data_IF_683439477795
#
_entry.id   IF_683439477795
#
_cell.length_a   1.000
_cell.length_b   1.000
_cell.length_c   1.000
_cell.angle_alpha   90.00
_cell.angle_beta   90.00
_cell.angle_gamma   90.00
#
_symmetry.space_group_name_H-M   'P 1'
#
loop_
_entity.id
_entity.type
_entity.pdbx_description
1 polymer ?
#
# COMPACT_ATOMS: atom_id res chain seq x y z
N UNK A 1 24.99 45.01 -63.46
CA UNK A 1 25.09 43.79 -63.16
C UNK A 1 25.60 42.98 -62.52
N UNK A 2 24.58 42.46 -61.09
CA UNK A 2 24.93 41.53 -60.23
C UNK A 2 23.60 41.28 -59.48
N UNK A 3 23.18 39.68 -59.95
CA UNK A 3 22.21 38.89 -59.54
C UNK A 3 22.89 38.62 -58.47
N UNK A 4 22.40 38.64 -56.88
CA UNK A 4 22.51 38.03 -56.04
C UNK A 4 21.38 37.12 -55.59
N UNK A 5 21.03 35.83 -55.81
CA UNK A 5 19.89 34.76 -55.45
C UNK A 5 20.27 34.58 -53.49
N UNK A 6 19.10 34.94 -53.15
CA UNK A 6 18.92 34.34 -51.68
C UNK A 6 18.50 33.21 -51.62
N UNK A 7 19.25 32.16 -51.26
CA UNK A 7 18.89 30.86 -51.04
C UNK A 7 18.25 31.05 -49.55
N UNK A 8 16.56 30.62 -49.83
CA UNK A 8 15.73 30.14 -48.42
C UNK A 8 16.39 28.70 -48.09
N UNK A 9 17.03 29.11 -46.77
CA UNK A 9 17.17 27.83 -45.65
C UNK A 9 15.43 27.91 -45.14
N UNK A 10 14.94 26.41 -45.83
CA UNK A 10 13.76 25.86 -44.88
C UNK A 10 14.83 25.44 -43.30
N UNK A 11 14.46 26.28 -42.48
CA UNK A 11 14.85 24.96 -40.93
C UNK A 11 13.59 24.94 -40.83
N UNK A 12 13.63 23.22 -40.78
CA UNK A 12 12.64 22.23 -40.41
C UNK A 12 13.17 22.38 -38.77
N UNK A 13 12.28 22.83 -38.27
CA UNK A 13 12.16 22.87 -36.82
C UNK A 13 11.43 21.30 -36.58
N UNK A 14 12.23 20.19 -36.01
CA UNK A 14 11.39 19.25 -35.21
C UNK A 14 11.12 19.80 -34.07
N UNK A 15 9.65 19.92 -34.04
CA UNK A 15 9.08 19.86 -32.76
C UNK A 15 9.13 18.27 -32.05
N UNK A 16 9.75 18.52 -31.17
CA UNK A 16 10.09 17.15 -30.14
C UNK A 16 9.13 17.90 -28.90
N UNK A 17 7.83 17.42 -29.05
CA UNK A 17 6.59 17.23 -28.08
C UNK A 17 7.27 16.55 -27.20
N UNK A 18 7.93 16.98 -25.96
CA UNK A 18 8.57 16.56 -24.52
C UNK A 18 6.84 16.08 -23.98
N UNK A 19 6.24 14.82 -23.97
CA UNK A 19 5.28 14.53 -23.41
C UNK A 19 5.67 14.94 -22.01
N UNK A 20 5.15 15.64 -21.18
CA UNK A 20 5.45 15.65 -19.59
C UNK A 20 4.60 15.02 -19.19
N UNK A 21 4.88 13.35 -18.58
CA UNK A 21 4.25 12.74 -17.74
C UNK A 21 3.60 13.52 -16.58
N UNK A 22 2.36 13.22 -16.05
CA UNK A 22 1.90 13.78 -14.41
C UNK A 22 2.67 13.10 -13.56
N UNK A 23 3.54 13.70 -12.42
CA UNK A 23 4.14 13.18 -11.40
C UNK A 23 3.49 13.18 -10.51
N UNK A 24 2.82 11.95 -9.73
CA UNK A 24 1.86 12.24 -8.37
C UNK A 24 2.88 11.72 -6.72
N UNK A 25 3.16 12.29 -6.43
CA UNK A 25 4.30 11.95 -5.04
C UNK A 25 5.82 11.13 -5.87
N UNK A 26 6.42 11.40 -6.33
CA UNK A 26 7.40 11.37 -7.27
C UNK A 26 7.08 10.07 -8.26
N UNK A 27 5.63 9.28 -8.30
CA UNK A 27 5.23 8.69 -9.12
C UNK A 27 4.86 9.09 -10.85
N UNK A 28 5.89 8.81 -12.09
CA UNK A 28 5.09 8.71 -13.29
C UNK A 28 4.93 8.48 -14.23
N UNK A 29 3.55 8.35 -14.39
CA UNK A 29 2.62 7.76 -15.22
C UNK A 29 2.85 7.21 -16.55
N UNK A 30 3.82 6.29 -16.78
CA UNK A 30 4.51 6.39 -17.76
C UNK A 30 4.66 4.43 -18.05
N UNK A 31 4.01 3.51 -17.33
CA UNK A 31 4.14 2.11 -17.67
C UNK A 31 5.26 1.38 -17.14
N UNK A 32 6.34 1.93 -16.66
CA UNK A 32 7.65 1.72 -15.57
C UNK A 32 7.33 1.42 -14.16
N UNK A 33 8.06 0.56 -13.72
CA UNK A 33 7.89 0.31 -12.19
C UNK A 33 9.11 1.10 -11.02
N UNK A 34 10.17 2.03 -11.68
CA UNK A 34 11.27 1.95 -11.01
C UNK A 34 11.21 2.93 -10.03
N UNK A 35 10.10 3.64 -10.19
CA UNK A 35 9.20 4.54 -8.83
C UNK A 35 9.00 3.97 -7.91
N UNK A 36 8.16 2.95 -8.68
CA UNK A 36 7.68 2.00 -7.67
C UNK A 36 8.49 1.49 -6.51
N UNK A 37 8.24 2.05 -4.97
CA UNK A 37 8.59 1.16 -3.83
C UNK A 37 8.00 -0.47 -3.79
N UNK A 38 9.15 -1.28 -3.14
CA UNK A 38 8.47 -2.72 -2.62
C UNK A 38 7.42 -2.33 -1.13
N UNK A 39 7.04 -0.92 -0.46
CA UNK A 39 6.41 -0.94 0.37
C UNK A 39 5.23 -0.43 -0.37
N UNK A 40 5.18 -0.30 -1.66
CA UNK A 40 3.99 0.20 -1.96
C UNK A 40 2.96 -0.68 -2.92
N UNK A 41 3.92 -1.95 -2.85
CA UNK A 41 3.14 -3.52 -3.12
C UNK A 41 2.28 -3.88 -2.60
N UNK A 42 1.32 -3.92 -2.39
CA UNK A 42 -0.04 -4.66 -1.50
C UNK A 42 0.00 -5.79 -1.30
N UNK A 43 0.15 -6.93 -2.21
CA UNK A 43 0.17 -8.36 -2.23
C UNK A 43 1.80 -8.82 -2.25
N UNK A 44 2.21 -8.88 -1.04
CA UNK A 44 3.63 -9.12 -0.44
C UNK A 44 2.78 -10.60 -0.08
N UNK A 45 3.61 -11.58 -0.21
CA UNK A 45 3.93 -12.80 0.14
C UNK A 45 4.12 -13.06 1.70
N UNK A 46 2.79 -13.88 2.74
CA UNK A 46 2.73 -14.01 3.98
C UNK A 46 4.42 -14.52 4.56
N UNK A 47 4.55 -15.34 3.49
CA UNK A 47 6.21 -16.41 3.96
C UNK A 47 7.28 -15.77 3.07
N UNK A 48 7.32 -14.54 2.92
CA UNK A 48 8.41 -14.38 2.05
C UNK A 48 9.01 -12.39 2.51
N UNK A 49 10.37 -12.38 2.79
CA UNK A 49 10.37 -10.42 2.84
C UNK A 49 10.36 -9.89 1.36
N UNK A 50 9.38 -9.07 1.44
CA UNK A 50 8.96 -8.27 0.72
C UNK A 50 9.98 -8.17 -0.63
N UNK A 51 11.05 -7.70 -0.50
CA UNK A 51 12.52 -8.21 -1.07
C UNK A 51 12.56 -9.40 -2.00
N UNK A 52 11.90 -10.29 -2.17
CA UNK A 52 11.62 -11.79 -2.47
C UNK A 52 10.23 -11.77 -3.27
N UNK A 53 9.71 -10.63 -3.45
CA UNK A 53 8.00 -11.28 -3.50
C UNK A 53 8.03 -11.26 -4.94
N UNK A 54 7.27 -12.67 -5.46
CA UNK A 54 7.63 -12.77 -6.69
C UNK A 54 6.07 -12.78 -7.35
N UNK A 55 6.13 -13.22 -8.54
CA UNK A 55 4.67 -13.47 -9.25
C UNK A 55 3.72 -11.50 -9.13
N UNK A 56 2.68 -11.84 -10.34
CA UNK A 56 1.60 -10.85 -10.55
C UNK A 56 1.49 -9.84 -9.20
N UNK A 57 1.67 -8.69 -9.81
CA UNK A 57 1.68 -7.33 -8.44
C UNK A 57 0.78 -6.16 -8.76
N UNK A 58 0.20 -6.05 -7.67
CA UNK A 58 -0.62 -5.18 -7.41
C UNK A 58 0.25 -3.71 -6.40
N UNK A 59 0.24 -3.14 -7.01
CA UNK A 59 0.74 -1.58 -5.95
C UNK A 59 -0.43 -0.45 -6.07
N UNK A 60 -0.07 0.23 -4.82
CA UNK A 60 -0.91 1.48 -4.78
C UNK A 60 -0.25 2.42 -3.56
N UNK A 61 -1.07 3.58 -4.03
CA UNK A 61 -0.19 4.82 -3.16
C UNK A 61 -1.46 5.74 -3.27
N UNK A 62 -1.80 6.28 -2.14
CA UNK A 62 -2.44 7.63 -2.05
C UNK A 62 -1.40 9.03 -1.97
N UNK A 63 -1.80 9.50 -2.96
CA UNK A 63 -1.28 10.78 -3.05
C UNK A 63 -1.32 12.36 -2.95
N UNK A 64 -1.27 13.22 -1.68
CA UNK A 64 -1.89 14.35 -1.61
C UNK A 64 -1.59 14.91 -2.16
N UNK A 65 -0.32 15.22 -3.51
CA UNK A 65 -0.10 16.86 -4.07
C UNK A 65 0.21 16.22 -5.15
N UNK A 66 0.06 16.55 -6.63
CA UNK A 66 -0.86 17.93 -6.86
C UNK A 66 -1.68 18.04 -6.70
N UNK A 67 -2.94 16.87 -6.16
CA UNK A 67 -4.16 16.78 -5.84
C UNK A 67 -4.37 15.24 -5.56
N UNK A 68 -5.16 15.44 -4.51
CA UNK A 68 -5.92 14.01 -3.79
C UNK A 68 -6.17 12.80 -5.21
N UNK A 69 -5.12 11.73 -5.14
CA UNK A 69 -5.35 10.48 -5.62
C UNK A 69 -4.66 9.44 -5.10
N UNK A 70 -5.73 8.36 -5.58
CA UNK A 70 -5.02 7.15 -5.38
C UNK A 70 -4.09 6.41 -6.77
N UNK A 71 -2.98 6.24 -6.78
CA UNK A 71 -2.10 5.90 -8.21
C UNK A 71 -2.20 4.36 -7.78
N UNK A 72 -2.25 3.28 -8.90
CA UNK A 72 -2.56 2.00 -9.01
C UNK A 72 -1.27 1.35 -9.74
N UNK A 73 -0.87 0.49 -9.85
CA UNK A 73 0.06 -0.17 -11.06
C UNK A 73 -0.01 -1.68 -11.01
N UNK A 74 -0.48 -2.45 -11.78
CA UNK A 74 -0.96 -4.05 -11.85
C UNK A 74 0.50 -4.46 -12.95
N UNK A 75 0.58 -5.27 -12.35
CA UNK A 75 1.84 -6.26 -12.93
C UNK A 75 1.39 -7.40 -13.02
N UNK A 76 1.28 -8.06 -14.68
CA UNK A 76 0.79 -9.42 -14.82
C UNK A 76 2.23 -9.93 -15.06
N UNK A 77 2.54 -11.26 -14.56
CA UNK A 77 4.22 -11.94 -15.22
C UNK A 77 4.29 -12.69 -15.89
N UNK A 78 2.22 -13.53 -16.71
CA UNK A 78 2.73 -14.25 -17.71
C UNK A 78 2.16 -13.40 -19.16
N UNK A 79 1.05 -13.13 -18.76
CA UNK A 79 -0.40 -12.35 -19.75
C UNK A 79 0.02 -10.71 -20.04
N UNK A 80 -0.75 -10.24 -20.95
CA UNK A 80 -0.62 -8.87 -21.14
C UNK A 80 -2.14 -8.18 -20.37
N UNK A 81 -2.12 -7.63 -20.25
CA UNK A 81 -3.21 -7.01 -19.28
C UNK A 81 -4.30 -6.31 -20.29
N UNK A 82 -5.46 -6.65 -19.93
CA UNK A 82 -6.53 -6.12 -21.23
C UNK A 82 -7.96 -6.33 -20.27
N UNK A 83 -8.73 -6.55 -21.55
CA UNK A 83 -10.46 -6.20 -20.95
C UNK A 83 -10.84 -7.43 -19.84
N UNK A 84 -11.78 -6.84 -19.14
CA UNK A 84 -11.96 -7.77 -18.02
C UNK A 84 -11.02 -7.56 -16.94
N UNK A 85 -9.77 -7.13 -16.91
CA UNK A 85 -8.92 -6.73 -15.67
C UNK A 85 -10.01 -5.27 -14.99
N UNK A 86 -10.04 -5.95 -13.34
CA UNK A 86 -11.33 -5.19 -12.71
C UNK A 86 -10.19 -4.87 -11.31
N UNK A 87 -10.42 -3.50 -10.92
CA UNK A 87 -10.12 -3.26 -9.84
C UNK A 87 -11.02 -2.67 -8.86
N UNK A 88 -11.59 -3.23 -7.18
CA UNK A 88 -12.75 -3.24 -6.71
C UNK A 88 -12.38 -2.33 -5.66
N UNK A 89 -12.98 -0.85 -5.15
CA UNK A 89 -12.98 -0.22 -4.10
C UNK A 89 -13.87 -0.42 -3.07
N UNK A 90 -13.47 -0.64 -1.60
CA UNK A 90 -13.89 -0.69 -0.71
C UNK A 90 -14.11 0.84 -0.08
N UNK A 91 -14.67 1.87 -0.30
CA UNK A 91 -14.38 3.26 0.16
C UNK A 91 -14.92 3.97 1.79
N UNK A 92 -15.73 3.00 2.10
CA UNK A 92 -16.38 3.16 3.57
C UNK A 92 -16.05 1.94 4.79
N UNK A 93 -15.34 1.30 4.18
CA UNK A 93 -14.52 0.62 4.99
C UNK A 93 -15.52 -0.62 5.66
N UNK A 94 -16.84 -0.58 4.95
CA UNK A 94 -18.19 -1.59 5.09
C UNK A 94 -18.45 -2.64 4.51
N UNK A 95 -17.54 -4.05 4.52
CA UNK A 95 -18.10 -5.00 3.59
C UNK A 95 -19.30 -5.28 3.37
N UNK A 96 -20.29 -5.05 4.38
CA UNK A 96 -21.73 -4.93 3.94
C UNK A 96 -22.82 -3.46 3.03
N UNK A 97 -21.85 -2.87 2.54
CA UNK A 97 -22.25 -2.12 1.85
C UNK A 97 -21.91 -2.31 0.62
N UNK A 98 -22.03 -1.40 -0.60
CA UNK A 98 -21.52 -1.63 -1.88
C UNK A 98 -22.02 -3.13 -2.88
N UNK A 99 -21.09 -3.02 -3.83
CA UNK A 99 -21.24 -4.59 -5.02
C UNK A 99 -20.68 -5.24 -3.91
N UNK A 100 -21.06 -6.82 -3.84
CA UNK A 100 -20.66 -8.27 -3.63
C UNK A 100 -20.15 -9.19 -4.54
N UNK A 101 -18.75 -9.01 -4.91
CA UNK A 101 -18.03 -10.16 -5.50
C UNK A 101 -18.70 -11.61 -5.42
N UNK A 102 -19.08 -12.26 -6.80
CA UNK A 102 -19.73 -13.40 -6.59
C UNK A 102 -21.24 -13.43 -4.94
N UNK A 103 -21.29 -12.14 -4.71
CA UNK A 103 -22.41 -12.45 -3.90
C UNK A 103 -21.77 -12.31 -2.32
N UNK A 104 -20.16 -12.63 -2.18
CA UNK A 104 -19.96 -12.87 -1.03
C UNK A 104 -18.69 -11.77 -0.58
N UNK A 105 -17.95 -11.56 -1.12
CA UNK A 105 -16.75 -10.82 -0.70
C UNK A 105 -17.08 -9.20 -1.51
N UNK A 106 -16.00 -8.48 -0.64
CA UNK A 106 -15.74 -7.52 -0.98
C UNK A 106 -17.35 -6.39 -0.12
N UNK A 107 -17.50 -4.94 -0.22
CA UNK A 107 -18.38 -4.04 -0.29
C UNK A 107 -18.03 -3.29 -1.27
N UNK A 108 -18.17 -3.37 -2.57
CA UNK A 108 -17.41 -2.07 -3.52
C UNK A 108 -18.34 -1.10 -3.82
N UNK A 109 -17.99 -0.02 -3.09
CA UNK A 109 -18.57 1.24 -3.86
C UNK A 109 -18.52 1.67 -5.32
N UNK A 110 -17.18 1.50 -5.57
CA UNK A 110 -16.73 2.31 -6.52
C UNK A 110 -15.74 0.97 -7.48
N UNK A 111 -15.33 0.63 -8.75
CA UNK A 111 -14.77 -0.32 -9.67
C UNK A 111 -14.14 0.22 -10.56
N UNK A 112 -12.94 0.15 -10.71
CA UNK A 112 -12.25 0.27 -12.47
C UNK A 112 -12.03 -0.64 -13.07
N UNK A 113 -12.70 -0.87 -14.39
CA UNK A 113 -12.60 -1.93 -15.20
C UNK A 113 -11.89 -1.44 -16.16
N UNK A 114 -11.20 -2.50 -17.24
CA UNK A 114 -10.53 -2.20 -18.53
C UNK A 114 -11.73 -2.89 -19.88
N UNK A 115 -12.21 -2.18 -20.63
CA UNK A 115 -13.03 -2.92 -21.30
C UNK A 115 -12.16 -2.70 -23.08
N UNK A 116 -12.64 -2.68 -23.93
CA UNK A 116 -12.10 -3.40 -24.96
C UNK A 116 -11.20 -2.50 -25.84
N UNK A 117 -10.98 -1.07 -25.37
CA UNK A 117 -10.38 -0.14 -26.07
C UNK A 117 -9.13 0.28 -25.23
N UNK A 118 -8.85 -1.15 -24.35
CA UNK A 118 -8.02 -0.84 -23.40
C UNK A 118 -7.79 0.09 -22.21
N UNK A 119 -8.80 0.88 -21.98
CA UNK A 119 -8.38 2.17 -21.22
C UNK A 119 -9.11 1.58 -19.76
N UNK A 120 -9.13 2.09 -18.65
CA UNK A 120 -9.59 2.24 -17.28
C UNK A 120 -10.90 3.10 -17.35
N UNK A 121 -11.88 2.72 -16.74
CA UNK A 121 -13.05 3.41 -16.05
C UNK A 121 -13.54 3.26 -15.18
N UNK A 122 -13.99 4.45 -14.09
CA UNK A 122 -14.50 4.18 -13.16
C UNK A 122 -16.18 4.02 -13.29
N UNK A 123 -16.45 2.96 -12.61
CA UNK A 123 -17.82 2.78 -12.12
C UNK A 123 -18.27 2.80 -10.77
N UNK A 124 -19.55 3.01 -10.60
CA UNK A 124 -20.20 2.76 -9.28
C UNK A 124 -20.14 1.07 -9.11
N UNK A 125 -20.53 0.75 -7.95
CA UNK A 125 -20.23 -0.18 -7.17
C UNK A 125 -21.40 -0.88 -6.66
N UNK A 126 -22.63 0.37 -5.90
CA UNK A 126 -23.87 0.21 -5.67
C UNK A 126 -24.56 0.12 -6.44
N UNK A 127 -24.96 1.15 -7.63
CA UNK A 127 -25.37 0.79 -8.60
C UNK A 127 -24.65 0.34 -9.61
N UNK A 128 -24.42 -0.69 -9.53
CA UNK A 128 -23.68 -1.71 -10.33
C UNK A 128 -23.83 -1.65 -11.56
N UNK A 129 -22.73 -0.92 -12.93
CA UNK A 129 -22.67 -0.99 -13.86
C UNK A 129 -22.84 0.44 -14.27
N UNK A 130 -23.12 1.68 -13.42
CA UNK A 130 -23.26 2.98 -13.80
C UNK A 130 -21.98 3.59 -13.93
N UNK A 131 -21.69 4.26 -15.26
CA UNK A 131 -20.58 4.50 -15.50
C UNK A 131 -20.58 6.29 -14.62
N UNK A 132 -18.99 6.45 -14.03
CA UNK A 132 -18.70 7.22 -12.81
C UNK A 132 -18.30 8.56 -13.69
N UNK A 133 -16.78 7.69 -14.73
CA UNK A 133 -15.75 8.39 -15.58
C UNK A 133 -14.52 8.08 -15.94
N UNK A 134 -14.26 8.66 -17.08
CA UNK A 134 -13.03 7.74 -17.74
C UNK A 134 -12.96 8.88 -19.22
N UNK A 135 -12.01 8.33 -19.84
CA UNK A 135 -10.36 7.02 -19.33
C UNK A 135 -9.90 8.26 -17.94
N UNK A 136 -9.36 7.29 -17.21
CA UNK A 136 -9.08 7.81 -16.24
C UNK A 136 -7.21 7.95 -16.35
N UNK A 137 -6.59 8.58 -16.07
CA UNK A 137 -5.11 9.28 -16.50
C UNK A 137 -4.49 7.88 -16.30
N UNK A 138 -3.50 6.96 -17.38
CA UNK A 138 -3.11 5.83 -18.13
C UNK A 138 -1.94 5.53 -18.33
N UNK A 139 -1.17 4.70 -18.08
CA UNK A 139 0.11 3.92 -19.03
C UNK A 139 0.52 2.78 -19.19
N UNK A 140 0.87 1.93 -20.02
CA UNK A 140 0.99 0.82 -20.13
C UNK A 140 2.51 0.51 -20.30
N UNK A 141 3.38 -0.72 -20.28
CA UNK A 141 4.28 -0.98 -20.94
C UNK A 141 4.67 -1.16 -22.20
N UNK A 142 5.55 -0.95 -22.65
CA UNK A 142 5.81 -1.15 -24.36
C UNK A 142 4.91 -2.97 -24.53
N UNK A 143 5.13 -4.22 -23.45
CA UNK A 143 5.24 -5.31 -23.80
C UNK A 143 3.29 -5.59 -23.08
N UNK A 144 2.25 -4.20 -22.41
CA UNK A 144 1.47 -4.51 -21.61
C UNK A 144 1.00 -5.37 -20.66
N UNK A 145 2.40 -5.52 -19.63
CA UNK A 145 2.05 -6.09 -18.91
C UNK A 145 1.89 -5.26 -17.76
N UNK A 146 2.41 -4.04 -17.89
CA UNK A 146 2.35 -3.00 -16.66
C UNK A 146 0.78 -2.30 -16.85
N UNK A 147 0.22 -1.55 -16.03
CA UNK A 147 -0.92 -1.00 -16.27
C UNK A 147 -0.57 -0.03 -15.26
N UNK A 148 -0.73 1.09 -15.06
CA UNK A 148 -0.79 2.46 -14.74
C UNK A 148 -1.85 3.19 -14.55
N UNK A 149 -2.30 3.68 -13.49
CA UNK A 149 -3.60 4.46 -13.69
C UNK A 149 -3.83 4.98 -12.44
N UNK A 150 -4.64 6.14 -12.57
CA UNK A 150 -5.14 7.24 -11.34
C UNK A 150 -6.10 7.36 -11.30
N UNK A 151 -6.89 7.11 -9.91
CA UNK A 151 -7.92 8.25 -9.61
C UNK A 151 -7.86 8.96 -8.48
N UNK A 152 -8.40 9.97 -8.69
CA UNK A 152 -8.60 10.84 -8.03
C UNK A 152 -9.90 10.81 -7.01
N UNK A 153 -9.21 11.60 -5.65
CA UNK A 153 -10.01 11.01 -4.28
C UNK A 153 -11.66 11.42 -4.34
N UNK A 154 -11.33 12.46 -5.01
CA UNK A 154 -12.91 13.11 -4.91
C UNK A 154 -14.29 12.69 -6.52
N UNK A 155 -13.19 11.25 -7.03
CA UNK A 155 -14.38 10.54 -7.86
C UNK A 155 -14.97 9.56 -7.37
N UNK A 156 -14.47 9.11 -5.60
CA UNK A 156 -14.24 7.99 -5.02
C UNK A 156 -14.76 8.62 -3.47
N UNK A 157 -15.53 9.59 -3.55
CA UNK A 157 -15.88 10.60 -2.18
C UNK A 157 -14.87 10.61 -1.12
N UNK A 158 -13.40 10.65 -1.69
CA UNK A 158 -12.51 11.13 -0.75
C UNK A 158 -12.80 10.26 0.78
N UNK A 159 -12.49 9.16 0.22
CA UNK A 159 -12.48 8.13 1.42
C UNK A 159 -11.49 8.06 2.64
N UNK A 160 -11.85 8.60 4.23
CA UNK A 160 -10.92 9.09 5.05
C UNK A 160 -9.62 8.30 5.95
N UNK A 161 -9.81 7.01 5.34
CA UNK A 161 -9.54 6.05 6.30
C UNK A 161 -8.24 5.24 5.04
N UNK A 162 -8.51 4.92 4.20
CA UNK A 162 -7.99 4.67 2.92
C UNK A 162 -9.04 4.00 1.95
N UNK A 163 -8.57 2.85 0.73
CA UNK A 163 -9.75 1.98 0.50
C UNK A 163 -9.35 0.89 0.42
N UNK A 164 -9.81 0.05 0.75
CA UNK A 164 -9.90 -1.62 0.30
C UNK A 164 -9.81 -2.16 -0.89
N UNK A 165 -9.31 -3.11 -1.39
CA UNK A 165 -8.93 -3.08 -2.61
C UNK A 165 -8.98 -4.57 -3.03
N UNK A 166 -9.60 -4.99 -4.04
CA UNK A 166 -9.51 -6.71 -4.71
C UNK A 166 -8.97 -6.20 -6.14
N UNK A 167 -8.75 -6.91 -6.44
CA UNK A 167 -8.05 -7.01 -8.11
C UNK A 167 -8.10 -8.53 -8.94
N UNK A 168 -8.67 -8.48 -10.37
CA UNK A 168 -8.47 -9.37 -11.10
C UNK A 168 -7.69 -9.06 -12.29
N UNK A 169 -7.01 -9.65 -12.92
CA UNK A 169 -6.68 -9.48 -14.62
C UNK A 169 -7.13 -10.24 -15.34
N UNK A 170 -7.64 -9.56 -16.42
CA UNK A 170 -8.67 -10.43 -17.16
C UNK A 170 -9.93 -11.62 -16.78
N UNK A 171 -10.10 -10.96 -15.34
CA UNK A 171 -11.02 -12.06 -14.84
C UNK A 171 -10.59 -13.20 -14.58
N UNK A 172 -9.15 -13.47 -14.38
CA UNK A 172 -8.72 -15.11 -14.34
C UNK A 172 -7.69 -15.31 -13.20
N UNK A 173 -7.04 -13.76 -13.28
CA UNK A 173 -5.80 -13.57 -12.14
C UNK A 173 -6.20 -13.24 -11.00
N UNK A 174 -6.40 -13.24 -10.05
CA UNK A 174 -7.29 -12.79 -8.63
C UNK A 174 -5.98 -12.14 -7.75
N UNK A 175 -6.14 -10.67 -7.27
CA UNK A 175 -5.19 -10.54 -6.68
C UNK A 175 -6.52 -9.68 -5.22
N UNK A 176 -6.34 -10.06 -3.82
CA UNK A 176 -5.36 -11.69 -3.18
C UNK A 176 -5.78 -12.77 -4.03
N UNK A 177 -4.93 -13.66 -4.26
CA UNK A 177 -5.15 -15.10 -4.83
C UNK A 177 -6.30 -15.86 -3.99
N UNK A 178 -6.48 -15.34 -2.82
CA UNK A 178 -7.71 -15.62 -2.15
C UNK A 178 -8.53 -14.56 -1.18
N UNK A 179 -9.66 -14.28 -1.69
CA UNK A 179 -10.84 -12.96 -1.97
C UNK A 179 -11.14 -13.46 0.14
N UNK A 180 -11.28 -14.34 0.32
CA UNK A 180 -11.34 -15.02 1.78
C UNK A 180 -10.45 -14.35 2.99
N UNK A 181 -9.07 -14.42 2.44
CA UNK A 181 -8.35 -13.70 3.17
C UNK A 181 -8.64 -12.24 3.45
N UNK A 182 -9.54 -11.50 2.91
CA UNK A 182 -9.45 -10.22 3.12
C UNK A 182 -9.26 -9.34 2.06
N UNK A 183 -9.23 -8.11 1.99
CA UNK A 183 -9.27 -6.78 0.96
C UNK A 183 -7.81 -6.55 1.53
N UNK A 184 -6.93 -6.11 0.29
CA UNK A 184 -5.83 -5.35 0.59
C UNK A 184 -6.17 -3.74 0.72
N UNK A 185 -5.20 -3.33 1.82
CA UNK A 185 -5.42 -1.87 1.71
C UNK A 185 -4.66 -1.08 1.88
N UNK A 186 -5.10 0.82 0.98
CA UNK A 186 -4.59 1.48 0.96
C UNK A 186 -4.78 2.58 1.39
N UNK A 187 -3.87 3.24 2.07
CA UNK A 187 -3.83 3.87 3.68
C UNK A 187 -3.64 5.62 2.98
N UNK A 188 -4.76 6.53 2.75
CA UNK A 188 -4.72 7.96 2.73
C UNK A 188 -3.91 8.85 3.53
N UNK A 189 -3.47 8.07 4.64
CA UNK A 189 -2.65 8.83 5.51
C UNK A 189 -1.89 7.66 6.38
N UNK A 190 -0.78 7.44 5.97
CA UNK A 190 0.26 7.22 6.88
C UNK A 190 1.01 8.07 7.26
N UNK A 191 0.93 9.40 7.72
CA UNK A 191 1.79 10.23 8.38
C UNK A 191 2.28 9.51 9.32
N UNK A 192 3.12 8.52 9.38
CA UNK A 192 4.45 8.22 10.50
C UNK A 192 5.23 9.25 10.57
N UNK A 193 4.66 9.58 11.63
CA UNK A 193 6.04 11.21 11.75
C UNK A 193 7.56 10.62 11.76
N UNK A 194 7.93 11.48 11.23
CA UNK A 194 9.50 11.21 10.58
C UNK A 194 10.01 10.92 11.84
N UNK A 195 11.16 10.39 11.90
CA UNK A 195 12.11 9.70 12.73
C UNK A 195 12.65 10.64 13.24
N UNK A 196 12.62 11.51 14.71
CA UNK A 196 13.40 12.36 15.29
C UNK A 196 14.18 11.75 15.66
N UNK A 197 15.06 10.62 16.07
CA UNK A 197 16.17 10.15 16.86
C UNK A 197 16.97 8.94 15.89
N UNK A 198 17.61 9.34 15.00
CA UNK A 198 18.26 8.31 14.16
C UNK A 198 19.69 7.25 15.04
N UNK A 199 19.97 7.32 16.20
CA UNK A 199 20.36 6.35 16.99
C UNK A 199 20.22 5.09 16.98
N UNK A 200 21.13 3.65 17.14
CA UNK A 200 20.74 2.60 17.10
C UNK A 200 20.08 2.07 18.70
N UNK A 201 19.08 2.01 18.19
CA UNK A 201 18.38 1.71 19.68
C UNK A 201 17.32 0.33 19.58
N UNK A 202 17.02 -0.20 20.50
CA UNK A 202 15.67 -1.46 20.01
C UNK A 202 14.55 -0.41 21.67
N UNK A 203 13.56 -1.01 21.32
CA UNK A 203 12.61 -0.96 22.67
C UNK A 203 12.21 -2.30 23.21
N UNK A 204 12.23 -2.57 24.86
CA UNK A 204 11.81 -3.95 25.11
C UNK A 204 10.57 -3.36 25.22
N UNK A 205 9.29 -4.26 24.80
CA UNK A 205 7.70 -4.58 25.13
C UNK A 205 7.20 -5.27 26.69
N UNK A 206 7.45 -4.31 28.31
CA UNK A 206 6.65 -4.75 29.13
C UNK A 206 5.14 -5.44 28.96
N UNK A 207 4.52 -5.99 29.08
CA UNK A 207 3.00 -6.64 28.47
C UNK A 207 2.64 -7.03 30.00
N UNK A 208 2.04 -5.87 30.53
CA UNK A 208 1.22 -6.70 31.60
C UNK A 208 -0.23 -7.68 31.82
N UNK A 209 -0.68 -7.62 30.87
CA UNK A 209 -1.57 -8.59 29.82
C UNK A 209 -0.62 -10.21 29.95
N UNK A 210 0.40 -10.22 29.21
CA UNK A 210 1.05 -11.27 29.36
C UNK A 210 1.85 -12.10 30.67
N UNK A 211 2.14 -10.38 31.59
CA UNK A 211 2.73 -11.04 33.18
C UNK A 211 1.10 -11.77 33.83
N UNK A 212 0.17 -11.52 33.49
CA UNK A 212 -0.70 -11.71 34.21
C UNK A 212 -1.05 -13.41 33.97
N UNK A 213 -0.88 -13.96 32.65
CA UNK A 213 -1.26 -15.00 31.92
C UNK A 213 0.22 -15.77 31.49
N UNK A 214 1.37 -15.46 31.97
CA UNK A 214 2.53 -16.22 31.53
C UNK A 214 2.76 -17.36 33.00
N UNK A 215 2.68 -18.43 32.36
CA UNK A 215 3.07 -20.18 32.93
C UNK A 215 2.79 -20.27 34.54
N UNK A 216 2.40 -19.22 35.33
CA UNK A 216 1.24 -19.27 36.42
C UNK A 216 0.55 -18.20 36.97
N UNK A 217 -0.47 -18.30 36.58
CA UNK A 217 -1.67 -17.48 36.80
C UNK A 217 -2.26 -17.57 38.63
N UNK A 218 -1.43 -18.79 39.20
CA UNK A 218 -1.86 -18.80 40.75
C UNK A 218 -1.18 -18.19 41.66
N UNK A 219 0.53 -18.24 41.40
CA UNK A 219 0.79 -17.21 42.26
C UNK A 219 1.00 -15.90 42.52
N UNK A 220 1.12 -15.73 44.05
CA UNK A 220 0.99 -14.31 44.77
C UNK A 220 2.10 -13.17 43.90
N UNK A 221 3.61 -13.96 43.17
CA UNK A 221 3.87 -12.81 42.19
C UNK A 221 4.53 -13.36 40.89
N UNK A 222 3.88 -12.86 40.21
CA UNK A 222 4.23 -14.04 38.27
C UNK A 222 5.54 -13.26 38.41
N UNK A 223 6.70 -14.06 39.05
CA UNK A 223 7.73 -13.93 38.52
C UNK A 223 9.04 -14.42 37.24
N UNK A 224 8.16 -15.00 36.56
CA UNK A 224 8.77 -15.51 35.54
C UNK A 224 9.13 -14.42 34.45
N UNK A 225 7.43 -14.16 34.22
CA UNK A 225 7.60 -12.80 33.26
C UNK A 225 8.52 -11.88 33.41
N UNK A 226 8.66 -11.38 34.35
CA UNK A 226 9.60 -10.24 35.59
C UNK A 226 10.99 -10.95 34.65
N UNK A 227 11.27 -12.50 35.58
CA UNK A 227 12.73 -12.66 35.03
C UNK A 227 13.35 -12.75 33.59
N UNK A 228 12.09 -13.22 32.61
CA UNK A 228 12.37 -13.11 31.11
C UNK A 228 12.40 -11.67 30.51
N UNK A 229 11.73 -10.64 31.18
CA UNK A 229 12.16 -9.13 31.10
C UNK A 229 12.90 -9.05 31.45
N UNK A 230 13.92 -9.02 32.40
CA UNK A 230 14.56 -8.78 32.79
C UNK A 230 15.97 -9.58 32.05
N UNK A 231 15.89 -10.52 31.58
CA UNK A 231 17.13 -11.32 30.97
C UNK A 231 17.06 -10.78 29.57
N UNK A 232 16.01 -9.94 28.76
CA UNK A 232 16.15 -9.18 27.87
C UNK A 232 17.08 -7.92 27.74
N UNK A 233 16.87 -7.35 28.37
CA UNK A 233 17.77 -6.16 29.56
C UNK A 233 18.96 -6.63 29.11
N UNK A 234 19.03 -7.57 30.43
CA UNK A 234 20.25 -8.01 29.87
C UNK A 234 21.22 -8.88 29.14
N UNK A 235 20.39 -9.12 27.74
CA UNK A 235 20.87 -9.14 26.65
C UNK A 235 21.10 -8.20 26.15
N UNK A 236 20.85 -7.05 26.03
CA UNK A 236 20.46 -6.07 25.36
C UNK A 236 22.37 -5.13 25.94
N UNK A 237 21.83 -5.53 27.18
CA UNK A 237 23.41 -4.56 28.21
C UNK A 237 24.84 -5.30 27.46
N UNK A 238 24.56 -6.38 27.99
CA UNK A 238 25.86 -7.62 27.40
C UNK A 238 26.10 -7.45 25.60
N UNK A 239 24.88 -7.13 24.64
CA UNK A 239 25.45 -6.71 23.77
C UNK A 239 26.00 -5.16 23.61
N UNK A 240 25.81 -4.57 24.31
CA UNK A 240 26.19 -2.86 23.92
C UNK A 240 25.12 -2.14 23.32
N UNK A 241 23.83 -2.73 23.35
CA UNK A 241 22.50 -2.33 22.55
C UNK A 241 21.83 -0.98 23.78
N UNK A 242 21.91 0.24 23.20
CA UNK A 242 20.76 1.10 23.94
C UNK A 242 19.49 0.37 23.96
N UNK A 243 19.13 0.40 24.84
CA UNK A 243 17.54 0.26 25.27
C UNK A 243 16.23 0.80 25.82
N UNK A 244 15.43 1.48 25.73
CA UNK A 244 14.46 1.83 26.23
C UNK A 244 12.91 1.16 26.70
N UNK A 245 12.38 1.00 27.59
CA UNK A 245 11.23 0.12 28.36
C UNK A 245 10.13 0.60 27.68
N UNK A 246 8.95 0.19 26.95
CA UNK A 246 7.94 0.48 26.98
C UNK A 246 7.02 -0.59 27.53
N UNK A 247 5.44 -0.02 27.82
CA UNK A 247 4.45 -0.94 28.31
C UNK A 247 3.75 -0.74 26.91
N UNK A 248 2.41 -1.84 27.29
CA UNK A 248 1.11 -1.81 26.11
C UNK A 248 0.62 -0.47 25.16
N UNK A 249 0.52 0.19 26.08
CA UNK A 249 0.16 1.95 26.15
C UNK A 249 0.97 2.64 25.33
N UNK A 250 2.00 2.26 25.36
CA UNK A 250 3.16 2.98 24.40
C UNK A 250 3.18 2.37 22.88
N UNK A 251 2.36 1.01 22.40
CA UNK A 251 2.22 0.62 21.39
C UNK A 251 1.35 1.37 20.10
N UNK A 252 0.62 1.99 21.28
CA UNK A 252 -0.52 3.21 20.27
C UNK A 252 0.22 4.64 19.77
N UNK A 253 1.56 4.85 20.34
CA UNK A 253 1.90 6.10 19.74
C UNK A 253 3.37 5.88 19.06
N UNK A 254 2.29 5.77 17.71
CA UNK A 254 3.19 5.66 16.61
C UNK A 254 4.76 6.73 16.49
N UNK A 255 4.50 7.89 16.73
CA UNK A 255 5.57 9.17 16.67
C UNK A 255 6.40 8.87 18.20
N UNK A 256 6.63 7.84 19.03
CA UNK A 256 7.38 7.06 19.82
C UNK A 256 8.26 5.96 18.94
N UNK A 257 7.30 4.90 18.57
CA UNK A 257 7.71 4.04 18.23
C UNK A 257 8.39 4.06 16.76
N UNK A 258 8.29 4.80 15.76
CA UNK A 258 9.06 5.46 14.58
C UNK A 258 10.21 5.79 14.85
N UNK A 259 10.83 5.80 16.18
CA UNK A 259 12.33 6.03 16.82
C UNK A 259 13.09 5.21 17.57
N UNK A 260 12.42 3.37 16.99
CA UNK A 260 13.16 2.40 17.31
C UNK A 260 13.63 1.61 16.10
N UNK A 261 14.65 1.12 16.49
CA UNK A 261 15.14 0.21 15.09
C UNK A 261 14.42 -1.54 15.17
N UNK A 262 13.77 -1.63 16.22
CA UNK A 262 13.65 -2.82 16.56
C UNK A 262 12.54 -2.80 18.10
N UNK A 263 11.30 -3.51 17.90
CA UNK A 263 10.37 -3.73 19.04
C UNK A 263 10.93 -5.48 19.89
N UNK A 264 11.25 -5.48 20.50
CA UNK A 264 11.06 -7.01 21.39
C UNK A 264 10.09 -7.66 22.35
N UNK A 265 9.72 -8.26 22.03
CA UNK A 265 8.23 -8.92 22.88
C UNK A 265 9.31 -10.17 23.37
N UNK A 266 9.64 -10.02 24.82
CA UNK A 266 9.72 -11.31 25.37
C UNK A 266 8.87 -12.48 25.47
N UNK A 267 7.70 -12.00 25.44
CA UNK A 267 6.75 -12.90 24.99
C UNK A 267 5.62 -12.30 24.60
N UNK A 268 4.83 -13.16 23.77
CA UNK A 268 3.98 -12.05 22.50
C UNK A 268 2.29 -12.86 22.46
N UNK A 269 2.06 -13.87 23.52
CA UNK A 269 0.92 -14.64 23.07
C UNK A 269 -0.49 -14.38 23.58
N UNK A 270 -0.06 -12.85 25.00
CA UNK A 270 -1.52 -12.36 24.98
C UNK A 270 -1.57 -10.76 24.97
N UNK A 271 -0.82 -10.59 24.25
CA UNK A 271 -0.49 -8.70 23.99
C UNK A 271 -2.02 -8.40 23.19
N UNK A 272 -2.86 -7.77 23.90
CA UNK A 272 -4.06 -7.50 23.22
C UNK A 272 -4.50 -6.94 21.81
N UNK A 273 -5.02 -7.56 20.86
CA UNK A 273 -5.05 -7.34 19.74
C UNK A 273 -5.15 -5.78 19.24
N UNK A 274 -5.86 -5.27 19.38
CA UNK A 274 -6.25 -3.51 19.23
C UNK A 274 -4.84 -3.17 19.67
N UNK A 275 -3.82 -3.41 20.72
CA UNK A 275 -2.56 -2.53 20.34
C UNK A 275 -1.54 -2.93 19.49
N UNK A 276 -1.99 -4.11 18.32
CA UNK A 276 -1.07 -4.61 17.60
C UNK A 276 -1.72 -4.04 16.28
N UNK A 277 -3.05 -3.65 15.92
CA UNK A 277 -3.08 -3.34 14.51
C UNK A 277 -2.83 -2.01 14.45
N UNK A 278 -1.71 -1.15 14.99
CA UNK A 278 -1.08 0.32 14.83
C UNK A 278 0.17 -0.17 14.89
N UNK A 279 0.86 -1.12 14.99
CA UNK A 279 2.30 -1.11 14.92
C UNK A 279 2.27 -1.67 13.17
#
# INVERSE_FOLDING_TARGET
>A
MIRRLLKAIFIVSLFFSSYSFASYGGIEIDGDLSDWKVVDRLNLPDNLPPTLAKGDAIYAKYVSSPFPAYVFAIKAESEQIGEDTTVWLNTDGDSSTGYKIWGSYCGAEFYVNIFSDNKPYLYDGVNYGEFVGGPLEYAYSDDGKVLEFVIPASMINDPSDGVGVFADINNDIFIPSDYSMGELSVKNNVYYPPRSDFSKRVAIVYSETTREHFYDVNLPVQKAYNQLFMAMQYQCMMAGIPFDMLTEDDLTDISNLVNYDVLIFPYFAFVPADKFDQI
#
